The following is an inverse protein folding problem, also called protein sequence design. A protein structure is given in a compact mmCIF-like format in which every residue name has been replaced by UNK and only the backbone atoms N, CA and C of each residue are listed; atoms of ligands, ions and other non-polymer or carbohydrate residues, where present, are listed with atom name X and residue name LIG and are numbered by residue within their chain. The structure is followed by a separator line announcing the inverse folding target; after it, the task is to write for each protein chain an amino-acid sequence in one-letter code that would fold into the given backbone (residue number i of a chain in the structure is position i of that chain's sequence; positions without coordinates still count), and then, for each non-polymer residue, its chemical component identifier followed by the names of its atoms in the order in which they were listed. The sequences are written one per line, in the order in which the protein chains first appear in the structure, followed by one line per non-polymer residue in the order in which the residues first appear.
data_IF_472572454543
#
_entry.id   IF_472572454543
#
_cell.length_a   1.000
_cell.length_b   1.000
_cell.length_c   1.000
_cell.angle_alpha   90.00
_cell.angle_beta   90.00
_cell.angle_gamma   90.00
#
_symmetry.space_group_name_H-M   'P 1'
#
loop_
_entity.id
_entity.type
_entity.pdbx_description
1 polymer ?
#
# COMPACT_ATOMS: atom_id res chain seq x y z
N UNK A 1 18.91 -21.92 10.14
CA UNK A 1 19.38 -20.25 10.17
C UNK A 1 19.48 -19.65 9.06
N UNK A 2 18.98 -18.35 8.48
CA UNK A 2 19.66 -17.84 6.99
C UNK A 2 20.95 -17.45 7.31
N UNK A 3 21.12 -18.07 6.01
CA UNK A 3 22.78 -17.97 6.07
C UNK A 3 23.71 -17.06 5.20
N UNK A 4 22.69 -15.97 5.01
CA UNK A 4 23.03 -14.89 3.82
C UNK A 4 22.23 -13.70 4.47
N UNK A 5 22.16 -12.39 4.22
CA UNK A 5 21.02 -11.39 4.55
C UNK A 5 19.59 -11.21 3.91
N UNK A 6 19.89 -11.82 2.03
CA UNK A 6 18.79 -12.13 1.55
C UNK A 6 18.08 -13.44 2.06
N UNK A 7 18.63 -14.26 2.98
CA UNK A 7 17.56 -15.51 3.25
C UNK A 7 17.19 -14.41 4.58
N UNK A 8 17.58 -13.89 5.24
CA UNK A 8 17.22 -13.06 6.56
C UNK A 8 16.14 -12.42 6.28
N UNK A 9 15.74 -11.01 5.21
CA UNK A 9 15.11 -10.54 4.98
C UNK A 9 14.16 -11.47 4.41
N UNK A 10 13.87 -12.57 3.35
CA UNK A 10 13.24 -13.13 2.90
C UNK A 10 12.37 -13.77 4.62
N UNK A 11 13.16 -14.09 5.16
CA UNK A 11 12.47 -14.66 6.58
C UNK A 11 11.49 -13.80 7.08
N UNK A 12 11.92 -12.70 7.08
CA UNK A 12 10.93 -11.55 7.93
C UNK A 12 9.92 -11.08 7.50
N UNK A 13 10.22 -10.86 5.84
CA UNK A 13 8.89 -10.70 4.76
C UNK A 13 7.85 -11.94 4.64
N UNK A 14 8.20 -13.30 4.67
CA UNK A 14 7.26 -14.28 5.43
C UNK A 14 6.65 -14.13 6.42
N UNK A 15 7.25 -14.15 7.44
CA UNK A 15 6.91 -13.93 8.51
C UNK A 15 5.98 -12.74 8.57
N UNK A 16 6.08 -11.69 7.53
CA UNK A 16 5.13 -10.47 7.66
C UNK A 16 3.74 -10.98 6.87
N UNK A 17 3.38 -12.19 6.43
CA UNK A 17 2.70 -12.51 5.82
C UNK A 17 2.19 -12.89 4.16
N UNK A 18 3.72 -12.52 3.87
CA UNK A 18 4.28 -12.08 2.31
C UNK A 18 4.06 -13.85 1.60
N UNK A 19 3.42 -13.95 0.85
CA UNK A 19 3.37 -15.18 0.25
C UNK A 19 3.84 -15.22 -1.07
N UNK A 20 3.68 -14.15 -1.86
CA UNK A 20 4.43 -14.11 -3.35
C UNK A 20 5.34 -13.22 -3.99
N UNK A 21 6.16 -12.87 -4.60
CA UNK A 21 6.87 -11.76 -5.03
C UNK A 21 6.88 -11.91 -6.61
N UNK A 22 7.05 -10.32 -6.67
CA UNK A 22 6.14 -10.55 -8.44
C UNK A 22 7.50 -10.00 -8.87
N UNK A 23 8.26 -10.29 -10.08
CA UNK A 23 9.34 -9.64 -10.73
C UNK A 23 10.31 -10.46 -12.52
N UNK A 24 10.97 -9.89 -12.57
CA UNK A 24 12.25 -10.52 -13.75
C UNK A 24 13.42 -10.78 -13.07
N UNK A 25 13.66 -12.32 -13.42
CA UNK A 25 14.77 -12.74 -13.15
C UNK A 25 15.96 -11.91 -14.01
N UNK A 26 17.18 -11.46 -13.21
CA UNK A 26 18.39 -10.64 -14.00
C UNK A 26 19.44 -10.12 -12.70
N UNK A 27 20.44 -10.81 -13.48
CA UNK A 27 21.57 -10.40 -12.54
C UNK A 27 21.91 -10.32 -10.73
N UNK A 28 21.77 -9.34 -10.94
CA UNK A 28 21.87 -8.95 -9.19
C UNK A 28 20.45 -9.38 -8.23
N UNK A 29 19.66 -9.32 -8.99
CA UNK A 29 18.01 -10.23 -8.38
C UNK A 29 18.28 -11.72 -8.06
N UNK A 30 18.63 -12.27 -8.80
CA UNK A 30 18.63 -14.05 -8.88
C UNK A 30 19.66 -14.27 -7.37
N UNK A 31 20.32 -13.99 -6.55
CA UNK A 31 20.67 -14.90 -5.30
C UNK A 31 19.34 -14.52 -4.44
N UNK A 32 18.68 -13.07 -4.61
CA UNK A 32 17.50 -13.00 -3.36
C UNK A 32 16.30 -13.63 -4.15
N UNK A 33 16.27 -14.31 -5.11
CA UNK A 33 15.22 -14.96 -5.64
C UNK A 33 15.40 -16.50 -5.18
N UNK A 34 16.68 -16.67 -5.41
CA UNK A 34 17.02 -18.56 -4.59
C UNK A 34 16.65 -18.30 -2.96
N UNK A 35 17.04 -17.29 -2.07
CA UNK A 35 16.48 -17.09 -0.75
C UNK A 35 14.70 -17.22 -0.78
N UNK A 36 14.38 -16.43 -1.91
CA UNK A 36 12.81 -16.96 -1.94
C UNK A 36 12.45 -17.92 -1.98
N UNK A 37 12.83 -18.85 -3.19
CA UNK A 37 12.79 -20.06 -3.46
C UNK A 37 12.98 -21.59 -1.75
N UNK A 38 14.12 -20.90 -1.26
CA UNK A 38 14.18 -21.62 -0.14
C UNK A 38 13.43 -21.46 1.07
N UNK A 39 13.03 -19.71 1.24
CA UNK A 39 12.26 -19.00 2.29
C UNK A 39 11.15 -19.65 2.52
N UNK A 40 10.66 -20.03 1.09
CA UNK A 40 9.14 -20.39 0.81
C UNK A 40 8.37 -19.16 0.51
N UNK A 41 8.37 -17.98 0.00
CA UNK A 41 7.98 -17.37 -0.86
C UNK A 41 7.94 -17.39 -2.33
N UNK A 42 6.71 -17.53 -2.99
CA UNK A 42 6.36 -17.77 -4.46
C UNK A 42 7.14 -16.82 -5.24
N UNK A 43 7.95 -17.01 -6.06
CA UNK A 43 8.58 -16.32 -7.07
C UNK A 43 7.85 -15.72 -8.59
N UNK A 44 6.80 -15.43 -8.56
CA UNK A 44 6.07 -15.15 -10.07
C UNK A 44 6.92 -14.18 -11.08
N UNK A 45 7.16 -14.82 -11.77
CA UNK A 45 7.59 -14.55 -13.16
C UNK A 45 6.42 -12.96 -13.78
N UNK A 46 6.96 -12.26 -14.27
CA UNK A 46 5.99 -11.09 -14.76
C UNK A 46 6.57 -10.54 -16.22
N UNK A 47 6.22 -10.26 -17.35
CA UNK A 47 6.79 -9.68 -18.95
C UNK A 47 7.09 -8.39 -18.46
N UNK A 48 6.90 -7.98 -17.15
CA UNK A 48 6.80 -6.36 -17.04
C UNK A 48 7.09 -5.88 -15.65
N UNK A 49 8.53 -5.13 -15.51
CA UNK A 49 8.25 -4.74 -13.80
C UNK A 49 7.28 -3.92 -13.62
N UNK A 50 6.40 -3.23 -13.94
CA UNK A 50 5.22 -2.39 -14.06
C UNK A 50 4.40 -3.32 -13.59
N UNK A 51 4.04 -4.43 -14.02
CA UNK A 51 2.98 -5.38 -13.76
C UNK A 51 3.17 -6.56 -12.16
N UNK A 52 4.93 -6.44 -12.53
CA UNK A 52 4.98 -6.78 -11.02
C UNK A 52 4.62 -5.56 -9.76
N UNK A 53 4.73 -4.31 -10.15
CA UNK A 53 3.52 -3.19 -8.86
C UNK A 53 2.13 -3.66 -8.80
N UNK A 54 1.74 -3.74 -9.78
CA UNK A 54 0.55 -4.15 -10.15
C UNK A 54 0.23 -5.26 -9.28
N UNK A 55 0.62 -6.05 -9.49
CA UNK A 55 0.03 -7.43 -8.76
C UNK A 55 0.63 -7.26 -7.51
N UNK A 56 1.43 -6.91 -6.74
CA UNK A 56 2.24 -6.59 -5.57
C UNK A 56 1.01 -5.48 -4.71
N UNK A 57 0.31 -4.67 -5.72
CA UNK A 57 -0.42 -3.68 -4.98
C UNK A 57 -1.61 -4.65 -4.79
N UNK A 58 -2.36 -5.53 -5.64
CA UNK A 58 -3.38 -5.79 -5.12
C UNK A 58 -3.42 -7.18 -4.50
N UNK A 59 -1.94 -7.71 -4.59
CA UNK A 59 -2.26 -8.82 -3.21
C UNK A 59 -2.00 -8.03 -1.92
N UNK A 60 -1.41 -6.59 -1.54
CA UNK A 60 -1.49 -5.57 -0.70
C UNK A 60 -2.84 -5.15 0.21
N UNK A 61 -3.72 -5.00 -0.89
CA UNK A 61 -5.07 -5.01 -0.48
C UNK A 61 -6.22 -6.05 -0.73
N UNK A 62 -5.90 -7.55 -1.17
CA UNK A 62 -6.91 -8.24 -0.96
C UNK A 62 -6.24 -9.19 0.50
N UNK A 63 -5.11 -9.41 0.58
CA UNK A 63 -4.61 -9.94 1.79
C UNK A 63 -4.23 -9.35 3.27
N UNK A 64 -4.28 -8.03 3.22
CA UNK A 64 -4.06 -6.93 4.56
C UNK A 64 -2.10 -7.10 4.77
N UNK A 65 -1.81 -8.16 4.29
CA UNK A 65 -0.48 -8.52 4.03
C UNK A 65 0.63 -7.37 3.41
N UNK A 66 1.51 -7.17 3.50
CA UNK A 66 2.08 -6.36 2.20
C UNK A 66 2.64 -6.86 0.85
N UNK A 67 2.16 -6.40 -0.35
CA UNK A 67 2.45 -6.78 -1.01
C UNK A 67 3.88 -6.77 -1.46
N UNK A 68 4.59 -7.71 -2.24
CA UNK A 68 5.99 -7.12 -2.20
C UNK A 68 6.39 -7.62 -4.29
N UNK A 69 6.65 -6.70 -4.57
CA UNK A 69 7.73 -6.70 -5.81
C UNK A 69 8.76 -6.67 -5.69
N UNK A 70 9.72 -7.05 -6.89
CA UNK A 70 10.96 -7.52 -6.81
C UNK A 70 12.14 -6.52 -8.07
N UNK A 71 12.74 -5.95 -8.45
CA UNK A 71 13.83 -5.71 -9.87
C UNK A 71 14.75 -5.54 -9.41
N UNK A 72 15.60 -6.02 -10.68
CA UNK A 72 17.31 -5.43 -10.72
C UNK A 72 17.10 -3.95 -10.97
N UNK A 73 19.03 -3.55 -10.83
CA UNK A 73 18.96 -2.36 -10.98
C UNK A 73 18.36 -1.44 -12.26
N UNK A 74 18.70 -0.64 -12.63
CA UNK A 74 18.52 0.32 -13.70
C UNK A 74 17.48 0.36 -14.20
N UNK A 75 17.16 -0.32 -15.62
CA UNK A 75 16.02 -0.42 -16.64
C UNK A 75 14.67 -1.32 -15.27
N UNK A 76 15.44 -1.87 -14.98
CA UNK A 76 14.33 -2.78 -13.52
C UNK A 76 13.48 -1.93 -12.67
N UNK A 77 14.85 -1.64 -12.26
CA UNK A 77 14.28 -0.08 -11.01
C UNK A 77 13.16 0.85 -11.43
N UNK A 78 13.67 1.07 -12.66
CA UNK A 78 12.50 2.12 -13.81
C UNK A 78 11.20 1.79 -13.88
N UNK A 79 11.46 0.53 -14.74
CA UNK A 79 10.05 -0.20 -15.01
C UNK A 79 8.99 -0.11 -13.73
N UNK A 80 9.53 -0.87 -12.60
CA UNK A 80 9.25 -0.42 -11.53
C UNK A 80 8.24 0.31 -10.94
N UNK A 81 8.60 1.21 -11.14
CA UNK A 81 7.57 2.61 -10.61
C UNK A 81 6.59 3.52 -11.25
N UNK A 82 5.73 2.61 -12.14
CA UNK A 82 4.55 3.35 -12.36
C UNK A 82 3.64 1.90 -11.80
N UNK A 83 4.05 0.80 -11.42
CA UNK A 83 2.97 -0.01 -10.57
C UNK A 83 3.37 0.21 -8.82
N UNK A 84 4.76 0.85 -8.24
CA UNK A 84 5.00 1.22 -7.09
C UNK A 84 4.06 2.71 -7.03
N UNK A 85 4.10 3.80 -7.77
CA UNK A 85 3.29 4.66 -8.18
C UNK A 85 1.83 4.60 -7.54
N UNK A 86 1.48 3.37 -8.14
CA UNK A 86 -0.08 2.85 -8.17
C UNK A 86 -0.61 2.56 -6.76
N UNK A 87 0.27 1.82 -6.31
CA UNK A 87 0.08 1.46 -5.05
C UNK A 87 0.02 2.74 -4.07
N UNK A 88 0.97 3.51 -4.23
CA UNK A 88 1.20 4.74 -2.86
C UNK A 88 -0.34 5.82 -3.28
N UNK A 89 -0.68 5.57 -4.65
CA UNK A 89 -1.71 6.49 -4.71
C UNK A 89 -3.49 5.51 -4.49
N UNK A 90 -3.41 4.08 -4.21
CA UNK A 90 -4.03 3.61 -3.88
C UNK A 90 -3.81 2.73 -2.50
N UNK A 91 -3.07 3.69 -1.68
CA UNK A 91 -2.91 3.37 -0.30
C UNK A 91 -2.78 2.10 0.17
N UNK A 92 -1.80 1.41 -0.72
CA UNK A 92 -1.98 -0.09 -0.82
C UNK A 92 -0.54 -0.40 0.08
N UNK A 93 -0.83 -1.20 1.22
CA UNK A 93 0.78 -1.77 1.82
C UNK A 93 1.39 -2.69 0.77
N UNK A 94 2.48 -2.09 0.44
CA UNK A 94 3.51 -2.80 -0.21
C UNK A 94 5.25 -2.37 -0.24
N UNK A 95 6.07 -3.67 -0.12
CA UNK A 95 7.39 -3.74 -0.64
C UNK A 95 7.56 -3.42 -1.88
N UNK A 96 8.77 -2.41 -2.35
CA UNK A 96 9.34 -2.46 -3.39
C UNK A 96 10.68 -2.89 -2.88
N UNK A 97 11.61 -3.85 -3.52
CA UNK A 97 12.94 -4.47 -3.58
C UNK A 97 13.99 -4.52 -4.97
N UNK A 98 14.65 -3.06 -4.50
CA UNK A 98 15.38 -3.05 -6.08
C UNK A 98 16.80 -3.68 -5.06
N UNK A 99 17.47 -4.70 -6.19
CA UNK A 99 18.82 -4.88 -6.43
C UNK A 99 19.64 -4.02 -7.01
N UNK A 100 20.98 -3.49 -6.44
CA UNK A 100 21.80 -2.42 -6.63
C UNK A 100 23.16 -3.11 -6.99
N UNK A 101 23.78 -2.56 -7.71
CA UNK A 101 25.37 -3.44 -7.64
C UNK A 101 26.40 -2.88 -6.08
N UNK A 102 27.57 -4.02 -5.83
CA UNK A 102 28.30 -3.71 -4.81
C UNK A 102 27.87 -2.25 -4.40
N UNK A 103 28.46 -1.83 -3.03
CA UNK A 103 28.16 -1.10 -2.26
C UNK A 103 29.54 0.17 -2.65
N UNK A 104 30.79 -0.50 -2.60
CA UNK A 104 32.25 0.41 -3.24
C UNK A 104 31.76 0.45 -4.92
N UNK A 105 30.98 0.38 -5.58
CA UNK A 105 30.37 0.81 -6.86
C UNK A 105 29.94 1.92 -6.90
N UNK A 106 28.84 2.33 -6.03
CA UNK A 106 27.85 3.20 -5.72
C UNK A 106 28.19 4.51 -6.05
N UNK A 107 27.83 5.65 -6.59
CA UNK A 107 27.98 6.72 -6.85
C UNK A 107 29.43 7.07 -8.22
N UNK A 108 29.99 5.65 -8.71
CA UNK A 108 30.71 5.74 -9.83
C UNK A 108 30.06 5.70 -11.03
N UNK A 109 30.42 6.33 -12.17
CA UNK A 109 30.01 6.05 -13.69
C UNK A 109 30.25 4.84 -13.88
N UNK A 110 28.98 3.99 -14.20
CA UNK A 110 28.98 2.44 -14.65
C UNK A 110 27.54 2.43 -15.27
N UNK A 111 27.69 1.23 -15.93
CA UNK A 111 26.01 0.43 -16.86
C UNK A 111 25.43 0.64 -16.10
N UNK A 112 24.13 1.04 -16.05
CA UNK A 112 22.64 1.33 -15.73
C UNK A 112 22.97 1.66 -13.86
N UNK A 113 23.67 2.38 -13.47
CA UNK A 113 23.60 2.94 -12.34
C UNK A 113 22.15 4.44 -12.62
N UNK A 114 21.56 4.32 -11.40
CA UNK A 114 20.07 5.25 -11.32
C UNK A 114 20.52 5.33 -9.69
N UNK A 115 20.01 6.95 -9.53
CA UNK A 115 19.62 6.71 -7.98
C UNK A 115 18.71 6.27 -7.71
N UNK A 116 18.23 5.34 -7.39
CA UNK A 116 17.04 4.36 -6.64
C UNK A 116 16.25 5.16 -5.40
N UNK A 117 17.01 5.68 -4.73
CA UNK A 117 16.22 7.06 -3.77
C UNK A 117 15.44 8.20 -4.09
N UNK A 118 16.57 9.13 -5.56
CA UNK A 118 15.80 10.07 -5.68
C UNK A 118 14.91 9.48 -6.83
N UNK A 119 14.86 8.31 -7.24
CA UNK A 119 13.69 7.95 -8.20
C UNK A 119 12.22 7.33 -7.66
N UNK A 120 12.95 6.63 -6.19
CA UNK A 120 11.75 6.29 -5.49
C UNK A 120 10.98 6.96 -4.79
N UNK A 121 11.71 8.01 -4.39
CA UNK A 121 11.47 9.40 -2.92
C UNK A 121 9.89 9.59 -3.10
N UNK A 122 9.38 10.31 -4.64
CA UNK A 122 8.16 10.74 -4.78
C UNK A 122 6.68 9.66 -4.65
N UNK A 123 7.38 8.54 -4.83
CA UNK A 123 6.30 7.85 -4.66
C UNK A 123 6.61 5.86 -4.12
N UNK A 124 6.93 6.98 -2.92
CA UNK A 124 7.19 6.17 -1.54
C UNK A 124 7.22 6.75 -0.58
N UNK A 125 6.28 5.67 0.70
CA UNK A 125 6.16 6.27 2.16
C UNK A 125 7.93 6.08 2.57
N UNK A 126 8.81 5.74 2.10
CA UNK A 126 10.10 5.60 2.81
C UNK A 126 10.82 5.15 1.40
N UNK A 127 12.33 5.34 1.44
CA UNK A 127 13.01 4.75 0.50
C UNK A 127 14.35 4.07 1.03
N UNK A 128 14.96 3.17 1.89
CA UNK A 128 15.89 2.77 2.64
C UNK A 128 17.15 2.29 1.78
N UNK A 129 18.00 2.48 2.43
CA UNK A 129 19.37 2.11 1.97
C UNK A 129 19.80 0.40 3.18
N UNK A 130 19.55 -0.84 2.40
CA UNK A 130 20.17 -2.13 2.99
C UNK A 130 21.10 -2.13 3.03
N UNK A 131 21.98 -2.27 4.59
CA UNK A 131 23.13 -1.92 4.81
C UNK A 131 23.82 -3.34 5.77
N UNK A 132 24.83 -3.26 5.83
CA UNK A 132 25.56 -4.76 6.84
C UNK A 132 24.78 -4.13 7.85
N UNK A 133 24.69 -5.03 9.08
CA UNK A 133 24.49 -4.94 10.43
C UNK A 133 23.45 -3.96 10.82
N UNK A 134 22.55 -4.10 9.81
CA UNK A 134 21.20 -2.85 9.99
C UNK A 134 20.19 -3.29 9.00
N UNK A 135 20.55 -4.69 8.82
CA UNK A 135 19.36 -5.27 7.93
C UNK A 135 17.83 -5.94 8.30
N UNK A 136 18.14 -6.21 10.01
CA UNK A 136 16.58 -6.82 10.35
C UNK A 136 15.93 -5.80 10.94
N UNK A 137 16.59 -4.51 11.31
CA UNK A 137 15.85 -3.39 11.97
C UNK A 137 15.63 -2.33 10.41
N UNK A 138 16.01 -2.20 9.57
CA UNK A 138 15.42 -1.43 8.49
C UNK A 138 14.58 -2.41 7.45
N UNK A 139 14.27 -3.81 8.26
CA UNK A 139 13.10 -4.09 7.40
C UNK A 139 11.66 -3.94 8.23
N UNK A 140 12.37 -4.06 9.60
CA UNK A 140 11.67 -4.40 10.66
C UNK A 140 10.37 -2.81 9.98
N UNK A 141 11.63 -1.68 10.14
CA UNK A 141 11.27 -0.52 10.25
C UNK A 141 10.30 -0.03 8.69
N UNK A 142 10.57 -1.06 7.93
CA UNK A 142 10.30 -0.75 6.35
C UNK A 142 8.03 -1.39 6.60
N UNK A 143 8.09 -2.40 7.00
CA UNK A 143 7.11 -2.79 7.01
C UNK A 143 6.25 -2.29 8.02
N UNK A 144 6.68 -2.13 9.26
CA UNK A 144 5.88 -0.92 10.13
C UNK A 144 5.22 0.66 9.53
N UNK A 145 6.30 1.09 8.45
CA UNK A 145 5.93 2.09 7.86
C UNK A 145 4.88 1.82 6.48
N UNK A 146 4.48 0.64 6.20
CA UNK A 146 4.16 0.21 5.17
C UNK A 146 2.65 0.06 5.34
N UNK A 147 2.75 -0.20 6.59
CA UNK A 147 1.17 -0.81 7.18
C UNK A 147 1.13 0.46 8.46
N UNK A 148 1.64 1.29 8.46
CA UNK A 148 0.95 2.32 9.18
C UNK A 148 -0.11 3.12 8.20
N UNK A 149 -0.93 3.84 8.79
CA UNK A 149 -2.04 4.67 8.19
C UNK A 149 -1.31 6.42 8.17
N UNK A 150 -1.63 6.32 6.69
CA UNK A 150 -2.56 5.93 5.11
C UNK A 150 -1.28 5.25 4.93
N UNK A 151 -1.67 3.55 5.22
CA UNK A 151 -0.97 2.57 4.58
C UNK A 151 -0.29 3.06 2.94
N UNK A 152 0.88 2.60 2.41
CA UNK A 152 1.73 2.68 1.44
C UNK A 152 2.75 2.06 0.99
N UNK A 153 3.36 1.84 -0.17
CA UNK A 153 4.50 1.52 -0.58
C UNK A 153 5.96 2.00 -0.11
N UNK A 154 6.94 1.13 0.50
CA UNK A 154 8.23 1.29 0.95
C UNK A 154 9.06 0.94 0.19
N UNK A 155 10.41 1.55 0.00
CA UNK A 155 11.41 0.95 -1.10
C UNK A 155 12.35 0.80 -0.29
N UNK A 156 12.80 -0.84 -0.57
CA UNK A 156 14.02 -1.12 -0.01
C UNK A 156 15.47 -1.34 -1.59
N UNK A 157 16.46 -0.39 -0.86
CA UNK A 157 17.73 -0.72 -2.07
C UNK A 157 18.57 -1.69 -1.63
N UNK A 158 18.92 -2.65 -2.02
CA UNK A 158 19.79 -3.72 -1.84
C UNK A 158 21.10 -4.09 -2.77
N UNK A 159 22.04 -3.84 -2.54
CA UNK A 159 23.45 -4.00 -3.00
C UNK A 159 23.73 -5.31 -2.75
N UNK A 160 24.25 -5.98 -3.81
CA UNK A 160 24.45 -7.02 -4.13
C UNK A 160 25.66 -8.17 -3.38
N UNK A 161 26.50 -6.93 -2.70
CA UNK A 161 27.76 -7.55 -1.87
C UNK A 161 26.99 -7.46 -0.59
N UNK A 162 25.92 -6.90 0.28
CA UNK A 162 24.99 -6.73 1.27
C UNK A 162 24.10 -7.96 1.31
N UNK A 163 23.29 -8.63 0.05
CA UNK A 163 22.49 -9.60 -0.01
C UNK A 163 23.26 -10.66 0.76
N UNK A 164 24.56 -10.92 -0.45
CA UNK A 164 25.64 -12.23 0.07
C UNK A 164 25.96 -12.02 0.88
N UNK A 165 26.46 -11.23 1.85
CA UNK A 165 26.95 -11.19 3.04
C UNK A 165 26.40 -11.95 3.88
N UNK A 166 27.21 -12.48 5.01
CA UNK A 166 26.98 -13.90 6.00
C UNK A 166 25.71 -12.94 6.62
N UNK A 167 24.82 -13.46 7.40
CA UNK A 167 23.43 -13.18 8.66
C UNK A 167 24.40 -13.30 9.33
N UNK A 168 24.31 -12.07 10.27
CA UNK A 168 25.17 -11.70 11.63
C UNK A 168 23.97 -11.43 12.71
N UNK A 169 23.04 -10.93 11.92
CA UNK A 169 21.58 -10.83 12.73
C UNK A 169 20.42 -12.03 12.90
N UNK A 170 19.52 -11.56 13.79
CA UNK A 170 18.12 -12.52 13.89
C UNK A 170 17.27 -11.43 13.18
N UNK A 171 15.78 -12.27 12.93
CA UNK A 171 15.34 -11.94 12.43
C UNK A 171 14.21 -11.43 13.65
N UNK A 172 13.97 -9.67 13.21
CA UNK A 172 12.88 -9.19 13.84
C UNK A 172 11.36 -9.56 14.18
N UNK A 173 10.46 -9.27 14.87
CA UNK A 173 9.28 -9.65 15.30
C UNK A 173 8.19 -8.98 13.76
N UNK A 174 7.54 -9.47 13.78
CA UNK A 174 6.43 -8.41 12.57
C UNK A 174 5.66 -7.55 13.34
N UNK A 175 6.51 -5.74 13.20
CA UNK A 175 5.66 -4.92 13.70
C UNK A 175 4.52 -4.36 13.04
N UNK A 176 3.39 -4.31 13.99
CA UNK A 176 2.11 -3.89 14.00
C UNK A 176 2.51 -2.10 13.81
N UNK A 177 1.71 -2.14 12.30
CA UNK A 177 1.34 -0.65 11.71
C UNK A 177 1.04 0.26 12.87
N UNK A 178 1.23 1.00 12.55
CA UNK A 178 0.49 2.29 13.29
C UNK A 178 -1.06 3.09 12.75
N UNK A 179 -1.59 2.20 13.73
CA UNK A 179 -3.37 2.90 12.85
C UNK A 179 -3.71 4.17 13.18
N UNK A 180 -4.87 4.67 12.67
CA UNK A 180 -5.48 5.82 12.95
C UNK A 180 -5.82 5.76 14.67
N UNK A 181 -5.49 6.85 15.11
CA UNK A 181 -5.75 7.11 16.47
C UNK A 181 -7.48 7.32 16.56
N UNK A 182 -8.48 6.71 17.46
CA UNK A 182 -9.50 6.48 17.65
C UNK A 182 -9.93 8.15 18.08
N UNK A 183 -11.26 8.80 17.28
CA UNK A 183 -11.39 10.04 17.32
C UNK A 183 -12.12 10.28 19.02
N UNK A 184 -11.66 10.99 19.58
CA UNK A 184 -12.33 11.68 21.06
C UNK A 184 -13.76 11.33 21.21
N UNK A 185 -14.52 10.88 22.05
CA UNK A 185 -16.24 11.32 22.79
C UNK A 185 -16.61 12.62 22.24
N UNK A 186 -15.60 13.74 22.32
CA UNK A 186 -16.44 14.70 21.74
C UNK A 186 -16.51 14.70 20.42
N UNK A 187 -15.60 14.39 19.85
CA UNK A 187 -16.16 14.48 18.51
C UNK A 187 -17.36 13.38 18.09
N UNK A 188 -17.53 12.31 18.57
CA UNK A 188 -18.71 11.50 18.27
C UNK A 188 -20.25 12.30 19.02
N UNK A 189 -20.14 12.93 19.91
CA UNK A 189 -20.92 13.92 20.05
C UNK A 189 -21.31 15.16 19.46
N UNK A 190 -20.40 15.46 18.58
CA UNK A 190 -20.63 16.70 17.96
C UNK A 190 -21.24 16.06 16.70
N UNK A 191 -21.04 14.93 16.14
CA UNK A 191 -21.67 14.20 14.91
C UNK A 191 -22.84 13.54 14.89
N UNK A 192 -23.10 13.41 16.56
CA UNK A 192 -24.16 12.90 16.44
C UNK A 192 -25.20 13.90 16.24
N UNK A 193 -24.65 15.60 17.40
CA UNK A 193 -25.51 16.82 17.03
C UNK A 193 -25.97 17.29 16.02
N UNK A 194 -24.27 16.60 14.84
CA UNK A 194 -24.61 17.61 13.28
C UNK A 194 -26.07 16.25 12.32
N UNK A 195 -25.81 15.48 12.87
CA UNK A 195 -26.75 14.04 12.37
C UNK A 195 -28.30 14.88 12.76
N UNK A 196 -28.37 14.84 13.87
CA UNK A 196 -29.60 15.17 14.31
C UNK A 196 -30.32 16.37 14.27
N UNK A 197 -29.45 17.56 13.83
CA UNK A 197 -29.89 18.97 13.21
C UNK A 197 -29.83 18.54 11.16
N UNK A 198 -29.36 17.98 10.66
CA UNK A 198 -29.16 17.90 9.39
C UNK A 198 -30.53 17.31 8.89
N UNK A 199 -30.89 17.83 7.71
CA UNK A 199 -32.57 17.99 6.88
C UNK A 199 -32.00 17.12 5.37
N UNK A 200 -30.93 17.18 4.96
CA UNK A 200 -30.44 16.63 4.24
C UNK A 200 -29.31 15.62 4.24
N UNK A 201 -29.12 15.42 5.13
CA UNK A 201 -27.39 14.53 5.48
C UNK A 201 -27.85 12.95 4.34
N UNK A 202 -26.30 13.41 3.90
CA UNK A 202 -25.68 12.54 2.75
C UNK A 202 -24.15 12.05 3.13
N UNK A 203 -23.83 10.46 2.86
CA UNK A 203 -22.13 9.66 3.47
C UNK A 203 -22.00 9.76 1.81
N UNK A 204 -20.42 9.40 1.94
CA UNK A 204 -19.46 9.23 0.92
C UNK A 204 -18.70 8.21 1.27
N UNK A 205 -18.68 7.23 0.92
CA UNK A 205 -17.73 6.19 1.18
C UNK A 205 -16.57 6.14 0.18
N UNK A 206 -15.29 6.12 1.05
CA UNK A 206 -13.78 6.05 0.16
C UNK A 206 -13.19 4.54 0.68
N UNK A 207 -12.29 4.92 -0.23
CA UNK A 207 -11.29 3.30 -0.15
C UNK A 207 -10.44 2.86 1.13
N UNK A 208 -10.61 3.74 2.14
CA UNK A 208 -10.19 3.10 3.30
C UNK A 208 -11.24 2.65 4.06
N UNK A 209 -12.22 2.65 3.56
CA UNK A 209 -13.38 1.74 4.14
C UNK A 209 -13.24 0.16 3.47
N UNK A 210 -12.45 0.10 2.63
CA UNK A 210 -12.32 -1.60 2.34
C UNK A 210 -11.51 -2.01 2.92
N UNK A 211 -10.65 -1.38 4.01
CA UNK A 211 -9.94 -2.38 5.04
C UNK A 211 -10.51 -2.06 6.09
N UNK A 212 -12.17 -1.98 6.23
CA UNK A 212 -12.38 -2.61 7.68
C UNK A 212 -13.03 -4.08 8.04
N UNK A 213 -12.25 -4.28 9.35
CA UNK A 213 -12.69 -5.82 9.71
C UNK A 213 -13.95 -6.54 9.99
N UNK A 214 -15.17 -5.24 10.03
CA UNK A 214 -16.62 -5.73 10.07
C UNK A 214 -17.24 -4.76 9.07
N UNK A 215 -17.09 -5.03 7.72
CA UNK A 215 -18.16 -4.03 6.54
C UNK A 215 -19.28 -3.59 6.93
N UNK A 216 -20.17 -4.98 7.59
CA UNK A 216 -21.26 -4.80 7.89
C UNK A 216 -21.82 -3.78 8.94
N UNK A 217 -20.86 -2.93 9.53
CA UNK A 217 -21.11 -1.41 10.45
C UNK A 217 -21.62 -0.30 9.25
N UNK A 218 -20.58 -0.63 9.02
CA UNK A 218 -20.73 0.85 7.72
C UNK A 218 -22.50 0.52 7.22
N UNK A 219 -22.92 -0.45 6.41
CA UNK A 219 -24.00 -0.49 6.12
C UNK A 219 -25.40 -0.38 7.20
N UNK A 220 -24.65 -0.67 8.68
CA UNK A 220 -25.95 -1.01 9.75
C UNK A 220 -25.85 0.91 9.69
N UNK A 221 -24.52 1.85 9.97
CA UNK A 221 -24.49 3.29 10.25
C UNK A 221 -25.44 3.66 9.41
N UNK A 222 -25.21 2.81 7.72
CA UNK A 222 -25.89 4.30 6.55
C UNK A 222 -27.64 3.86 7.02
N UNK A 223 -28.21 2.53 7.83
CA UNK A 223 -29.05 2.36 7.34
C UNK A 223 -30.10 2.55 8.55
N UNK A 224 -29.06 3.05 9.92
CA UNK A 224 -29.85 3.61 11.26
C UNK A 224 -30.01 5.27 10.72
N UNK A 225 -28.75 5.73 10.28
CA UNK A 225 -29.28 7.30 9.43
C UNK A 225 -29.68 7.37 8.98
N UNK A 226 -30.53 6.65 8.27
CA UNK A 226 -30.93 6.85 6.82
C UNK A 226 -30.66 7.61 5.67
N UNK A 227 -28.98 7.72 5.62
CA UNK A 227 -28.21 8.05 5.29
C UNK A 227 -27.85 8.11 3.42
N UNK A 228 -28.43 8.81 2.16
CA UNK A 228 -28.15 8.26 0.77
C UNK A 228 -26.84 8.24 0.96
N UNK A 229 -26.15 7.54 0.18
CA UNK A 229 -25.01 7.13 0.32
C UNK A 229 -24.24 7.44 -1.23
N UNK A 230 -23.35 7.72 -1.53
CA UNK A 230 -22.58 7.20 -3.08
C UNK A 230 -20.89 6.69 -2.52
N UNK A 231 -20.32 6.33 -3.11
CA UNK A 231 -19.58 5.56 -3.49
C UNK A 231 -18.43 6.41 -3.95
N UNK A 232 -16.88 6.31 -3.46
CA UNK A 232 -15.63 6.27 -4.58
C UNK A 232 -15.75 5.03 -5.60
N UNK A 233 -15.33 5.03 -6.37
CA UNK A 233 -14.48 3.98 -7.18
C UNK A 233 -13.97 2.80 -6.75
N UNK A 234 -13.26 2.97 -5.42
CA UNK A 234 -12.77 2.18 -5.21
C UNK A 234 -13.45 1.31 -3.44
N UNK A 235 -14.55 2.26 -3.22
CA UNK A 235 -15.48 1.37 -2.24
C UNK A 235 -16.19 0.94 -2.62
N UNK A 236 -16.51 0.62 -4.46
CA UNK A 236 -17.79 -0.31 -5.19
C UNK A 236 -17.89 -1.42 -4.17
N UNK A 237 -18.80 -1.70 -3.75
CA UNK A 237 -18.89 -3.10 -3.66
C UNK A 237 -18.95 -3.28 -2.19
N UNK A 238 -18.83 -2.02 -1.37
CA UNK A 238 -19.20 -2.63 -0.08
C UNK A 238 -20.18 -2.42 0.57
N UNK A 239 -21.40 -1.71 -0.28
CA UNK A 239 -22.25 -1.72 0.49
C UNK A 239 -23.35 -2.41 -1.69
N UNK A 240 -24.06 -2.59 -1.42
CA UNK A 240 -24.94 -3.41 -2.38
C UNK A 240 -25.30 -1.98 -3.45
N UNK A 241 -25.17 -1.86 -4.83
CA UNK A 241 -25.36 -0.70 -5.70
C UNK A 241 -26.82 -0.58 -5.75
N UNK A 242 -28.01 -1.90 -5.32
CA UNK A 242 -28.72 -1.96 -5.53
C UNK A 242 -29.82 -1.33 -4.23
N UNK A 243 -28.88 -1.15 -3.67
CA UNK A 243 -29.42 -0.58 -2.11
C UNK A 243 -29.99 0.66 -2.20
N UNK A 244 -31.32 0.87 -1.70
CA UNK A 244 -32.33 2.02 -2.09
C UNK A 244 -31.98 3.34 -1.28
N UNK A 245 -31.07 3.63 -1.00
CA UNK A 245 -30.29 4.58 -0.56
C UNK A 245 -28.86 4.93 -0.93
N UNK A 246 -28.69 4.05 -2.11
CA UNK A 246 -27.48 4.18 -3.32
C UNK A 246 -27.48 5.40 -4.32
N UNK A 247 -26.84 6.22 -4.66
CA UNK A 247 -26.58 7.34 -4.91
C UNK A 247 -25.59 6.76 -6.13
N UNK A 248 -25.21 5.60 -6.37
CA UNK A 248 -24.12 5.10 -7.25
C UNK A 248 -22.62 5.53 -6.66
N UNK A 249 -21.32 5.79 -7.74
CA UNK A 249 -19.91 6.27 -7.91
C UNK A 249 -20.50 7.92 -8.45
N UNK A 250 -19.76 8.56 -7.53
CA UNK A 250 -19.75 9.73 -7.50
C UNK A 250 -18.33 10.30 -8.22
N UNK A 251 -17.58 9.14 -9.10
CA UNK A 251 -16.51 9.57 -10.39
C UNK A 251 -17.08 8.49 -11.28
N UNK A 252 -16.55 8.94 -12.77
CA UNK A 252 -17.05 8.94 -14.03
C UNK A 252 -18.39 8.73 -14.74
N UNK A 253 -19.04 7.89 -14.83
CA UNK A 253 -20.38 7.69 -15.54
C UNK A 253 -21.49 8.56 -14.40
N UNK A 254 -22.06 9.43 -15.27
CA UNK A 254 -23.27 10.10 -14.69
C UNK A 254 -23.11 11.13 -13.16
N UNK A 255 -21.80 11.15 -13.08
CA UNK A 255 -21.26 11.59 -11.84
C UNK A 255 -21.73 12.81 -11.85
N UNK A 256 -22.23 14.38 -12.59
CA UNK A 256 -22.91 15.50 -12.62
C UNK A 256 -23.91 15.00 -11.62
N UNK A 257 -25.07 14.30 -12.05
CA UNK A 257 -26.60 14.03 -10.92
C UNK A 257 -25.90 13.44 -9.46
N UNK A 258 -25.26 12.71 -9.48
CA UNK A 258 -24.30 12.49 -7.61
C UNK A 258 -24.07 13.57 -6.75
N UNK A 259 -23.24 14.32 -8.02
CA UNK A 259 -22.69 15.59 -7.48
C UNK A 259 -23.46 16.82 -6.99
N UNK A 260 -24.26 16.93 -7.86
CA UNK A 260 -25.58 18.13 -7.98
C UNK A 260 -26.21 17.33 -6.73
N UNK A 261 -27.08 15.70 -6.57
CA UNK A 261 -27.61 15.78 -4.92
C UNK A 261 -26.81 15.83 -3.91
N UNK A 262 -25.32 15.67 -4.07
CA UNK A 262 -23.96 16.08 -2.77
C UNK A 262 -24.36 17.54 -2.27
N UNK A 263 -23.92 18.29 -3.79
CA UNK A 263 -24.22 20.03 -3.39
C UNK A 263 -25.35 20.37 -2.83
N UNK A 264 -26.42 19.44 -2.84
CA UNK A 264 -27.76 19.62 -2.43
C UNK A 264 -28.17 19.36 -0.68
N UNK A 265 -26.94 18.47 -0.07
CA UNK A 265 -26.50 17.94 1.06
C UNK A 265 -26.35 19.06 2.17
N UNK A 266 -27.23 19.44 3.54
CA UNK A 266 -26.20 20.43 4.91
C UNK A 266 -25.43 19.65 5.31
N UNK A 267 -24.98 18.38 5.22
CA UNK A 267 -24.43 17.56 5.77
C UNK A 267 -23.65 16.22 4.94
N UNK A 268 -22.66 15.97 5.05
CA UNK A 268 -21.84 15.43 3.82
C UNK A 268 -20.39 14.42 5.57
N UNK A 269 -21.07 13.37 5.27
CA UNK A 269 -20.48 12.25 6.43
C UNK A 269 -19.15 10.98 5.39
N UNK A 270 -17.73 11.80 5.39
CA UNK A 270 -17.06 10.91 4.75
C UNK A 270 -16.53 9.73 5.61
N UNK A 271 -17.04 8.50 5.31
CA UNK A 271 -16.76 7.61 5.87
C UNK A 271 -15.80 6.31 4.90
N UNK A 272 -14.17 6.41 5.49
CA UNK A 272 -13.44 6.00 5.35
C UNK A 272 -12.90 7.01 3.88
N UNK A 273 -13.28 8.17 3.34
CA UNK A 273 -13.20 8.66 1.96
C UNK A 273 -11.36 9.34 2.27
N UNK A 274 -10.70 9.03 1.28
CA UNK A 274 -9.48 9.94 1.22
C UNK A 274 -9.49 11.01 -0.63
N UNK A 275 -9.03 11.59 -0.18
CA UNK A 275 -8.61 13.01 -1.08
C UNK A 275 -8.35 12.38 -2.64
N UNK A 276 -7.51 11.27 -1.91
CA UNK A 276 -6.64 10.86 -3.11
C UNK A 276 -7.41 10.51 -4.45
N UNK A 277 -8.62 9.87 -3.64
CA UNK A 277 -9.40 9.04 -5.30
C UNK A 277 -10.00 10.40 -5.53
N UNK A 278 -10.94 11.36 -5.17
CA UNK A 278 -11.50 12.14 -5.50
C UNK A 278 -11.08 13.53 -4.81
N UNK A 279 -10.80 14.97 -5.54
CA UNK A 279 -10.96 16.15 -4.52
C UNK A 279 -12.27 16.45 -4.10
N UNK A 280 -12.41 17.10 -2.80
CA UNK A 280 -13.75 17.10 -2.17
C UNK A 280 -13.90 18.28 -2.29
N UNK A 281 -13.32 19.21 -3.44
CA UNK A 281 -13.88 20.45 -4.06
C UNK A 281 -14.87 20.27 -5.22
N UNK A 282 -15.13 18.80 -5.91
CA UNK A 282 -15.71 18.59 -6.86
C UNK A 282 -16.61 17.96 -6.60
N UNK A 283 -17.22 18.09 -5.72
CA UNK A 283 -18.72 16.98 -5.18
C UNK A 283 -19.21 18.00 -4.33
#
# INVERSE_FOLDING_TARGET
MPQNNADLIVRMLKAAGITHGFGIPSGNVLPFIESMRKGGIAFVLVAHEGSAGFAADVMGRLTGAPGFCIATLGPGATNLTTGVGDAYLDRSPLIALTCNINTDQIGRRIQMYIDHHALFGPITKASYPLRKGRIASTVEEALRVALSEPHGPVHLDLPEDVALAPAAEEALPVPAGRGCHPAPEAAFQKLAELLAGAKRPAAVIGASAMRMKRPGLLRAFVERHQLPFASTTMAKGMIDEDHPLSLGCIERARRQVQREFLRGADLIVGLGYDVVEVEYEAW
#
